data_IF_157114894178
#
_entry.id   IF_157114894178
#
_cell.length_a   1.000
_cell.length_b   1.000
_cell.length_c   1.000
_cell.angle_alpha   90.00
_cell.angle_beta   90.00
_cell.angle_gamma   90.00
#
_symmetry.space_group_name_H-M   'P 1'
#
loop_
_entity.id
_entity.type
_entity.pdbx_description
1 polymer ?
#
# COMPACT_ATOMS: atom_id res chain seq x y z
N UNK A 1 25.30 -9.08 12.08
CA UNK A 1 24.47 -7.80 12.05
C UNK A 1 23.10 -7.95 12.71
N UNK A 2 22.77 -8.00 13.70
CA UNK A 2 20.78 -8.14 14.29
C UNK A 2 20.21 -8.15 13.39
N UNK A 3 19.25 -8.74 12.93
CA UNK A 3 17.59 -8.15 12.08
C UNK A 3 17.57 -6.95 12.68
N UNK A 4 17.06 -6.34 11.78
CA UNK A 4 16.49 -5.10 12.39
C UNK A 4 14.85 -5.01 12.95
N UNK A 5 14.85 -4.39 13.96
CA UNK A 5 13.73 -5.01 14.85
C UNK A 5 11.88 -5.36 13.77
N UNK A 6 11.85 -4.23 13.05
CA UNK A 6 10.43 -4.47 12.27
C UNK A 6 10.52 -5.91 11.25
N UNK A 7 11.50 -6.81 11.23
CA UNK A 7 11.49 -8.56 10.87
C UNK A 7 11.37 -8.84 11.88
N UNK A 8 11.29 -8.44 12.77
CA UNK A 8 10.73 -9.62 14.08
C UNK A 8 9.04 -8.77 14.19
N UNK A 9 8.45 -7.87 13.77
CA UNK A 9 7.18 -7.32 13.90
C UNK A 9 6.58 -7.63 12.71
N UNK A 10 7.47 -8.34 11.73
CA UNK A 10 6.36 -9.20 11.08
C UNK A 10 6.17 -10.39 11.65
N UNK A 11 6.37 -10.87 12.70
CA UNK A 11 6.05 -12.41 12.88
C UNK A 11 5.30 -12.30 14.13
N UNK A 12 5.15 -10.70 14.90
CA UNK A 12 3.65 -10.56 16.24
C UNK A 12 2.65 -10.89 15.90
N UNK A 13 1.81 -11.28 14.81
CA UNK A 13 0.44 -12.13 14.61
C UNK A 13 0.10 -13.38 14.35
N UNK A 14 -0.13 -14.32 14.54
CA UNK A 14 -0.26 -15.58 14.53
C UNK A 14 -1.53 -15.65 13.24
N UNK A 15 -1.62 -14.43 12.52
CA UNK A 15 -1.95 -14.72 11.02
C UNK A 15 -0.32 -14.03 10.12
N UNK A 16 0.69 -14.96 9.87
CA UNK A 16 1.30 -14.48 8.72
C UNK A 16 1.17 -13.82 8.77
N UNK A 17 1.69 -12.36 8.32
CA UNK A 17 1.82 -11.02 7.37
C UNK A 17 2.77 -11.64 5.73
N UNK A 18 2.28 -12.00 5.08
CA UNK A 18 2.82 -12.09 3.82
C UNK A 18 3.08 -10.68 3.40
N UNK A 19 4.16 -10.31 3.93
CA UNK A 19 4.85 -8.84 3.54
C UNK A 19 5.48 -8.87 2.06
N UNK A 20 4.85 -8.36 1.56
CA UNK A 20 6.18 -8.37 0.23
C UNK A 20 6.01 -6.71 -0.06
N UNK A 21 7.35 -6.63 0.08
CA UNK A 21 7.89 -5.41 0.29
C UNK A 21 8.16 -4.63 -1.27
N UNK A 22 7.56 -3.88 -1.80
CA UNK A 22 7.92 -3.19 -3.26
C UNK A 22 8.35 -2.08 -3.11
N UNK A 23 9.71 -1.73 -3.55
CA UNK A 23 10.31 -0.14 -4.34
C UNK A 23 9.67 -0.19 -5.41
N UNK A 24 9.09 0.87 -5.47
CA UNK A 24 9.19 1.78 -7.40
C UNK A 24 9.31 3.05 -7.51
N UNK A 25 9.75 3.66 -7.88
CA UNK A 25 10.07 4.81 -8.65
C UNK A 25 9.00 5.14 -9.55
N UNK A 26 7.62 5.07 -9.36
CA UNK A 26 6.01 4.91 -9.80
C UNK A 26 6.18 6.57 -10.72
N UNK A 27 6.82 5.95 -12.19
CA UNK A 27 6.43 7.05 -13.22
C UNK A 27 5.37 6.93 -13.51
N UNK A 28 3.85 8.22 -13.37
CA UNK A 28 2.65 7.99 -14.11
C UNK A 28 2.73 7.35 -15.56
N UNK A 29 2.40 6.61 -16.75
CA UNK A 29 2.02 6.56 -18.03
C UNK A 29 0.53 6.78 -17.99
N UNK A 30 -0.32 6.88 -17.15
CA UNK A 30 -2.08 7.11 -17.54
C UNK A 30 -2.26 8.22 -16.02
N UNK A 31 -1.52 9.10 -15.99
CA UNK A 31 -2.34 10.05 -14.87
C UNK A 31 -2.39 10.94 -16.31
N UNK A 32 -3.82 11.35 -15.95
CA UNK A 32 -4.87 12.41 -16.38
C UNK A 32 -4.16 13.49 -15.81
N UNK A 33 -3.36 14.18 -17.03
CA UNK A 33 -2.96 15.75 -16.53
C UNK A 33 -3.22 16.22 -17.29
N UNK A 34 -3.65 17.32 -16.33
CA UNK A 34 -4.58 18.65 -16.36
C UNK A 34 -5.78 19.07 -15.93
N UNK A 35 -6.66 18.12 -15.33
CA UNK A 35 -7.82 18.55 -14.45
C UNK A 35 -8.05 18.48 -13.38
N UNK A 36 -8.82 19.24 -12.42
CA UNK A 36 -9.16 19.74 -11.37
C UNK A 36 -9.98 18.36 -11.13
N UNK A 37 -9.55 16.95 -9.72
CA UNK A 37 -10.72 16.26 -9.95
C UNK A 37 -12.13 16.22 -9.38
N UNK A 38 -12.76 15.67 -9.88
CA UNK A 38 -14.05 16.03 -9.82
C UNK A 38 -14.57 15.72 -7.99
N UNK A 39 -15.90 16.45 -7.14
CA UNK A 39 -15.96 16.25 -5.77
C UNK A 39 -16.17 14.73 -5.52
N UNK A 40 -16.95 14.27 -6.70
CA UNK A 40 -16.89 12.52 -6.20
C UNK A 40 -16.19 11.78 -6.25
N UNK A 41 -14.76 11.84 -7.81
CA UNK A 41 -13.10 11.28 -7.14
C UNK A 41 -12.74 11.66 -6.08
N UNK A 42 -12.90 13.43 -5.56
CA UNK A 42 -11.77 13.50 -4.34
C UNK A 42 -12.72 13.05 -2.83
N UNK A 43 -13.73 12.33 -3.08
CA UNK A 43 -14.69 11.65 -1.98
C UNK A 43 -14.36 10.43 -1.78
N UNK A 44 -14.21 9.83 -2.89
CA UNK A 44 -13.91 8.34 -3.03
C UNK A 44 -12.47 8.31 -3.17
N UNK A 45 -11.62 8.95 -3.48
CA UNK A 45 -10.11 8.75 -2.86
C UNK A 45 -9.91 8.85 -1.51
N UNK A 46 -10.32 9.89 -1.04
CA UNK A 46 -10.53 10.60 0.59
C UNK A 46 -11.45 9.10 1.48
N UNK A 47 -12.12 8.37 0.77
CA UNK A 47 -12.55 6.81 1.79
C UNK A 47 -11.75 5.69 1.66
N UNK A 48 -10.66 5.61 0.40
CA UNK A 48 -9.64 4.54 0.06
C UNK A 48 -8.81 4.69 0.88
N UNK A 49 -8.09 5.93 0.29
CA UNK A 49 -6.52 5.86 1.02
C UNK A 49 -6.71 7.31 2.12
N UNK A 50 -6.64 5.95 3.07
CA UNK A 50 -6.19 7.04 4.89
C UNK A 50 -4.90 7.37 4.99
N UNK A 51 -4.26 8.54 5.41
CA UNK A 51 -3.00 8.81 6.34
C UNK A 51 -3.08 8.55 7.68
N UNK A 52 -2.75 7.09 8.11
CA UNK A 52 -2.72 7.05 9.27
C UNK A 52 -1.63 7.36 10.04
N UNK A 53 -0.41 7.89 9.30
CA UNK A 53 0.70 8.21 10.43
C UNK A 53 1.28 9.51 9.06
N UNK A 54 2.13 10.71 9.81
CA UNK A 54 3.01 11.69 9.15
C UNK A 54 3.91 12.09 9.96
N UNK A 55 5.27 12.09 9.52
CA UNK A 55 6.42 12.37 10.29
C UNK A 55 6.01 13.89 10.85
N UNK A 56 6.71 14.68 11.99
CA UNK A 56 6.80 16.07 12.09
C UNK A 56 7.69 16.39 10.67
N UNK A 57 8.75 15.69 10.24
CA UNK A 57 9.72 16.56 9.72
C UNK A 57 8.88 17.14 8.33
N UNK A 58 9.16 18.20 7.41
CA UNK A 58 8.63 18.92 6.67
C UNK A 58 8.45 17.73 5.52
N UNK A 59 9.66 16.90 5.51
CA UNK A 59 10.06 16.13 4.30
C UNK A 59 10.55 14.69 4.53
N UNK A 60 9.37 14.18 4.76
CA UNK A 60 9.54 12.57 4.80
C UNK A 60 10.00 12.24 3.66
N UNK A 61 11.23 11.03 4.20
CA UNK A 61 12.10 10.19 2.80
C UNK A 61 11.43 9.36 2.26
N UNK A 62 10.31 8.75 2.54
CA UNK A 62 9.50 7.56 1.92
C UNK A 62 8.22 7.67 2.32
N UNK A 63 7.40 7.42 1.20
CA UNK A 63 5.56 6.32 1.46
C UNK A 63 5.55 4.97 1.60
N UNK A 64 4.59 4.57 2.55
CA UNK A 64 4.57 3.55 2.92
C UNK A 64 2.69 3.06 3.02
N UNK A 65 2.13 2.33 1.85
CA UNK A 65 0.84 1.77 1.63
C UNK A 65 0.44 0.67 2.07
N UNK A 66 -0.42 0.49 3.02
CA UNK A 66 -0.98 -1.14 3.43
C UNK A 66 -1.90 -1.26 2.47
N UNK A 67 -2.33 -2.45 2.01
CA UNK A 67 -3.16 -2.79 1.41
C UNK A 67 -3.43 -4.25 1.90
N UNK A 68 -4.82 -4.50 2.40
CA UNK A 68 -6.35 -5.74 2.96
C UNK A 68 -6.18 -6.32 2.34
N UNK A 69 -6.50 -8.00 2.79
CA UNK A 69 -6.70 -8.72 1.86
C UNK A 69 -8.43 -8.85 2.24
N UNK A 70 -8.61 -10.06 1.32
CA UNK A 70 -10.02 -10.30 1.71
C UNK A 70 -10.62 -10.79 3.09
N UNK A 71 -11.91 -10.29 3.19
CA UNK A 71 -12.68 -9.82 4.40
C UNK A 71 -11.94 -8.95 5.73
N UNK A 72 -11.17 -8.12 5.09
CA UNK A 72 -10.01 -7.22 5.60
C UNK A 72 -10.73 -5.93 5.60
N UNK A 73 -9.81 -4.95 6.54
CA UNK A 73 -10.38 -3.65 6.60
C UNK A 73 -9.10 -2.88 6.67
N UNK A 74 -9.28 -1.74 6.34
CA UNK A 74 -7.99 -0.89 6.42
C UNK A 74 -7.78 -0.57 7.54
N UNK A 75 -8.62 -0.18 8.26
CA UNK A 75 -8.16 0.08 9.80
C UNK A 75 -8.28 -1.52 10.64
N UNK A 76 -8.91 -1.83 10.42
CA UNK A 76 -8.80 -3.60 11.76
C UNK A 76 -7.52 -4.68 11.11
N UNK A 77 -7.37 -4.99 9.86
CA UNK A 77 -6.44 -5.78 9.48
C UNK A 77 -5.03 -5.75 10.29
N UNK A 78 -4.37 -4.04 10.29
CA UNK A 78 -3.30 -3.88 11.22
C UNK A 78 -3.55 -3.79 12.53
N UNK A 79 -4.16 -3.43 13.26
CA UNK A 79 -4.53 -3.63 14.61
C UNK A 79 -5.02 -4.90 15.34
N UNK A 80 -4.25 -5.40 15.93
CA UNK A 80 -4.53 -6.06 17.25
C UNK A 80 -5.64 -6.34 18.04
N UNK A 81 -6.02 -7.15 18.61
CA UNK A 81 -6.86 -6.99 19.84
C UNK A 81 -7.27 -6.85 20.63
N UNK A 82 -5.53 -6.27 21.38
CA UNK A 82 -5.47 -5.29 22.53
C UNK A 82 -5.48 -3.50 22.23
N UNK A 83 -6.44 -3.57 20.65
CA UNK A 83 -6.48 -2.20 19.97
C UNK A 83 -5.30 -1.48 19.47
N UNK A 84 -3.74 -1.83 19.34
CA UNK A 84 -2.37 -1.31 19.15
C UNK A 84 -2.73 -1.71 17.44
N UNK A 85 -2.24 -0.20 16.72
CA UNK A 85 -2.28 -0.33 15.25
C UNK A 85 -0.72 -0.37 14.97
N UNK A 86 0.21 -1.53 14.46
CA UNK A 86 1.56 -1.36 14.46
C UNK A 86 2.25 -0.55 13.35
N UNK A 87 1.40 -0.16 12.49
CA UNK A 87 1.59 0.71 11.36
C UNK A 87 1.59 2.11 11.91
N UNK A 88 0.73 2.57 13.13
CA UNK A 88 0.61 3.90 13.67
C UNK A 88 1.17 4.16 14.22
N UNK A 89 1.20 2.99 15.38
CA UNK A 89 1.77 2.94 17.23
C UNK A 89 3.49 2.66 16.73
N UNK A 90 3.46 1.44 15.98
CA UNK A 90 5.09 0.58 16.40
C UNK A 90 6.19 1.14 14.96
N UNK A 91 5.52 1.15 13.79
CA UNK A 91 6.12 1.47 12.65
C UNK A 91 7.05 2.81 12.37
N UNK A 92 6.11 3.96 12.86
CA UNK A 92 7.35 5.22 12.95
C UNK A 92 8.45 5.30 13.85
N UNK A 93 8.33 4.31 15.44
CA UNK A 93 9.47 4.32 15.83
C UNK A 93 10.90 3.97 15.13
N UNK A 94 10.72 2.67 14.13
CA UNK A 94 11.84 1.99 13.24
C UNK A 94 11.81 3.02 12.06
N UNK A 95 10.69 3.92 11.50
CA UNK A 95 10.71 4.89 10.25
C UNK A 95 9.94 5.68 10.73
N UNK A 96 10.98 6.37 11.52
CA UNK A 96 10.60 7.85 11.89
C UNK A 96 10.28 9.02 10.91
N UNK A 97 10.55 9.29 9.30
CA UNK A 97 10.60 10.13 8.34
C UNK A 97 9.54 9.32 7.18
N UNK A 98 8.73 8.46 7.41
CA UNK A 98 7.34 7.86 6.81
C UNK A 98 6.32 9.07 6.95
N UNK A 99 5.70 8.33 5.41
CA UNK A 99 4.57 8.56 5.49
C UNK A 99 3.71 7.48 5.67
N UNK A 100 2.55 6.75 6.78
CA UNK A 100 1.93 6.03 6.51
C UNK A 100 0.63 6.05 5.67
N UNK A 101 0.14 5.27 4.55
CA UNK A 101 -1.10 4.97 4.12
C UNK A 101 -1.62 3.62 4.31
N UNK A 102 -3.09 3.70 4.77
CA UNK A 102 -4.28 2.28 4.86
C UNK A 102 -4.39 2.54 3.30
N UNK A 103 -5.00 1.97 2.20
CA UNK A 103 -5.63 2.04 1.18
C UNK A 103 -6.61 0.89 1.39
N UNK A 104 -7.78 0.40 1.28
CA UNK A 104 -9.00 0.10 1.43
C UNK A 104 -10.08 0.00 0.03
N UNK A 105 -10.19 -0.95 -0.08
CA UNK A 105 -11.09 -1.69 -1.14
C UNK A 105 -12.73 -2.36 -0.28
N UNK A 106 -13.26 -2.52 -1.23
CA UNK A 106 -14.82 -3.77 -0.65
C UNK A 106 -14.18 -4.90 -0.95
N UNK A 107 -13.53 -5.55 0.37
CA UNK A 107 -13.00 -6.38 0.21
C UNK A 107 -14.41 -8.09 0.67
N UNK A 108 -15.62 -7.33 0.72
CA UNK A 108 -17.11 -8.34 1.06
C UNK A 108 -17.32 -8.91 -0.33
N UNK A 109 -16.68 -10.27 -0.79
CA UNK A 109 -16.88 -11.35 -1.97
C UNK A 109 -18.36 -11.61 -1.53
N UNK A 110 -19.08 -11.20 -0.97
CA UNK A 110 -20.56 -11.98 -0.64
C UNK A 110 -21.20 -11.95 -2.18
N UNK A 111 -20.78 -11.98 -3.47
CA UNK A 111 -20.94 -12.63 -4.93
C UNK A 111 -19.56 -13.13 -5.25
N UNK A 112 -19.81 -14.47 -4.94
CA UNK A 112 -18.44 -15.93 -5.35
C UNK A 112 -17.34 -15.65 -6.41
N UNK A 113 -17.25 -14.34 -6.81
CA UNK A 113 -15.82 -14.35 -7.68
C UNK A 113 -15.05 -13.28 -7.62
N UNK A 114 -13.85 -13.15 -6.95
CA UNK A 114 -12.43 -12.65 -7.46
C UNK A 114 -12.18 -12.99 -8.28
N UNK A 115 -12.60 -12.16 -9.45
CA UNK A 115 -11.99 -11.98 -10.94
C UNK A 115 -11.16 -11.29 -11.55
N UNK A 116 -9.99 -11.88 -12.42
CA UNK A 116 -9.19 -11.18 -12.61
C UNK A 116 -9.58 -9.42 -12.96
N UNK A 117 -10.70 -9.03 -13.82
CA UNK A 117 -11.29 -8.12 -13.85
C UNK A 117 -11.39 -6.87 -12.23
N UNK A 118 -11.85 -7.56 -11.25
CA UNK A 118 -11.85 -7.13 -10.31
C UNK A 118 -10.91 -6.90 -9.85
N UNK A 119 -9.78 -7.51 -9.89
CA UNK A 119 -8.56 -7.26 -8.99
C UNK A 119 -7.85 -5.98 -9.86
N UNK A 120 -7.81 -6.25 -11.44
CA UNK A 120 -7.50 -5.46 -11.87
C UNK A 120 -7.67 -4.00 -11.84
N UNK A 121 -9.52 -3.76 -11.63
CA UNK A 121 -10.09 -2.53 -11.38
C UNK A 121 -9.55 -1.82 -9.80
N UNK A 122 -9.24 -2.96 -8.95
CA UNK A 122 -8.86 -2.21 -7.87
C UNK A 122 -7.53 -2.01 -7.74
N UNK A 123 -6.48 -2.47 -8.83
CA UNK A 123 -5.13 -2.21 -8.68
C UNK A 123 -5.10 -0.64 -9.67
N UNK A 124 -6.09 -0.25 -10.70
CA UNK A 124 -6.36 0.79 -11.19
C UNK A 124 -6.78 2.07 -10.45
N UNK A 125 -7.70 1.52 -9.63
CA UNK A 125 -8.04 2.36 -8.19
C UNK A 125 -6.84 2.66 -7.64
N UNK A 126 -5.77 1.98 -6.73
CA UNK A 126 -4.85 2.22 -6.41
C UNK A 126 -4.13 2.88 -6.84
N UNK A 127 -3.62 2.91 -8.27
CA UNK A 127 -2.67 3.82 -8.71
C UNK A 127 -3.10 5.26 -8.96
N UNK A 128 -4.80 5.03 -9.43
CA UNK A 128 -5.13 6.77 -9.54
C UNK A 128 -5.14 7.55 -8.40
N UNK A 129 -5.81 6.37 -6.88
CA UNK A 129 -5.56 7.30 -5.83
C UNK A 129 -4.13 7.67 -5.42
N UNK A 130 -3.15 6.76 -5.43
CA UNK A 130 -1.66 7.40 -5.38
C UNK A 130 -1.08 8.12 -6.37
N UNK A 131 -1.45 8.25 -7.75
CA UNK A 131 -1.66 9.34 -8.63
C UNK A 131 -1.77 10.48 -7.96
N UNK A 132 -2.84 10.61 -7.62
CA UNK A 132 -3.81 11.81 -7.14
C UNK A 132 -3.30 12.68 -5.78
N UNK A 133 -3.16 11.69 -4.74
CA UNK A 133 -1.91 11.99 -3.65
C UNK A 133 -0.71 12.53 -4.18
N UNK A 134 0.34 11.93 -4.42
CA UNK A 134 1.52 12.27 -5.14
C UNK A 134 1.27 13.93 -5.72
N UNK A 135 0.26 14.42 -6.57
CA UNK A 135 -0.18 15.48 -7.23
C UNK A 135 -0.49 16.43 -6.11
N UNK A 136 -0.82 15.98 -5.49
CA UNK A 136 -1.75 16.87 -4.11
C UNK A 136 -0.80 17.24 -2.89
N UNK A 137 0.03 16.66 -3.12
CA UNK A 137 1.49 17.12 -2.09
C UNK A 137 2.64 17.24 -2.96
N UNK A 138 2.90 17.18 -4.28
CA UNK A 138 4.08 17.65 -4.86
C UNK A 138 5.44 16.13 -4.12
N UNK A 139 4.76 14.98 -4.34
CA UNK A 139 5.29 14.19 -3.62
C UNK A 139 5.88 13.23 -5.14
N UNK A 140 6.32 13.66 -6.11
CA UNK A 140 5.81 12.30 -7.25
C UNK A 140 7.39 11.39 -7.62
N UNK A 141 8.45 12.15 -7.10
CA UNK A 141 9.75 11.44 -6.58
C UNK A 141 9.81 11.07 -5.51
N UNK A 142 9.07 10.91 -4.29
CA UNK A 142 8.91 10.77 -3.35
C UNK A 142 9.05 8.20 -3.43
N UNK A 143 9.82 7.99 -3.24
CA UNK A 143 9.75 5.87 -3.31
C UNK A 143 8.60 5.65 -2.37
N UNK A 144 7.61 4.69 -2.79
CA UNK A 144 6.61 4.42 -2.27
C UNK A 144 7.17 2.62 -1.76
N UNK A 145 6.78 2.22 -0.50
CA UNK A 145 6.97 1.18 -0.18
C UNK A 145 5.66 0.53 0.46
N UNK A 146 5.59 -0.48 -0.43
CA UNK A 146 3.88 -1.51 0.02
C UNK A 146 4.29 -2.50 0.65
N UNK A 147 3.55 -3.08 1.87
CA UNK A 147 2.75 -3.62 2.49
C UNK A 147 1.22 -4.05 2.16
N UNK A 148 1.07 -5.49 1.90
CA UNK A 148 0.59 -6.51 2.01
C UNK A 148 -0.27 -7.40 2.04
N UNK A 149 -1.42 -7.79 2.25
CA UNK A 149 -1.88 -9.14 3.14
C UNK A 149 -2.81 -9.59 2.52
N UNK A 150 -2.51 -10.88 2.04
CA UNK A 150 -3.19 -11.84 1.33
C UNK A 150 -3.79 -11.25 -0.04
N UNK A 151 -5.20 -11.40 -0.53
CA UNK A 151 -5.42 -10.61 -2.09
C UNK A 151 -4.62 -9.00 -2.18
N UNK A 152 -4.79 -9.05 -0.97
CA UNK A 152 -3.98 -7.18 -1.09
C UNK A 152 -2.73 -7.89 -2.04
N UNK A 153 -1.61 -7.99 -1.80
CA UNK A 153 -0.60 -8.58 -2.49
C UNK A 153 -0.80 -8.60 -3.98
N UNK A 154 -1.82 -9.35 -4.08
CA UNK A 154 -2.62 -9.67 -5.91
C UNK A 154 -2.99 -8.41 -6.70
N UNK A 155 -3.43 -7.88 -5.71
CA UNK A 155 -3.80 -5.85 -5.96
C UNK A 155 -2.49 -5.11 -6.40
N UNK A 156 -1.17 -5.19 -5.35
CA UNK A 156 0.00 -4.60 -5.41
C UNK A 156 0.97 -5.07 -6.53
N UNK A 157 0.69 -6.60 -7.11
CA UNK A 157 1.11 -7.32 -8.43
C UNK A 157 0.96 -6.83 -9.44
N UNK A 158 -0.25 -6.62 -9.84
CA UNK A 158 -0.99 -5.96 -11.05
C UNK A 158 -0.94 -4.57 -11.21
N UNK A 159 -0.63 -3.85 -10.14
CA UNK A 159 -0.34 -2.22 -10.28
C UNK A 159 1.09 -2.47 -10.31
N UNK A 160 2.30 -3.44 -10.54
CA UNK A 160 4.01 -3.86 -11.33
C UNK A 160 3.60 -3.87 -12.08
N UNK A 161 2.80 -4.97 -12.90
CA UNK A 161 2.29 -5.56 -14.21
C UNK A 161 2.64 -4.71 -15.50
N UNK A 162 1.83 -3.54 -15.36
CA UNK A 162 1.54 -2.27 -16.44
C UNK A 162 3.14 -0.89 -16.42
N UNK A 163 3.79 -1.28 -15.48
CA UNK A 163 5.00 -0.51 -15.29
C UNK A 163 6.22 -1.08 -15.52
N UNK A 164 6.88 -1.92 -16.35
CA UNK A 164 7.78 -2.44 -16.72
C UNK A 164 8.20 -4.16 -16.75
N UNK A 165 8.38 -4.58 -17.89
CA UNK A 165 8.41 -6.52 -17.68
C UNK A 165 9.89 -5.96 -17.32
N UNK A 166 10.98 -5.47 -17.20
CA UNK A 166 12.26 -5.63 -16.50
C UNK A 166 12.08 -5.44 -15.21
N UNK A 167 11.48 -4.70 -14.43
CA UNK A 167 11.95 -4.34 -12.95
C UNK A 167 10.87 -6.06 -12.29
N UNK A 168 10.26 -6.95 -12.76
CA UNK A 168 9.55 -8.25 -12.29
C UNK A 168 10.68 -9.12 -12.19
N UNK A 169 11.69 -8.99 -12.64
CA UNK A 169 12.78 -9.95 -12.40
C UNK A 169 14.16 -9.58 -10.94
N UNK A 170 14.25 -8.39 -10.97
CA UNK A 170 14.66 -7.91 -9.60
C UNK A 170 14.16 -8.71 -8.39
N UNK A 171 12.81 -8.06 -8.69
CA UNK A 171 11.37 -8.61 -7.34
C UNK A 171 11.73 -10.13 -6.92
N UNK A 172 11.70 -11.09 -7.83
CA UNK A 172 11.26 -12.23 -7.84
C UNK A 172 12.27 -13.12 -7.15
N UNK A 173 13.56 -12.50 -7.22
CA UNK A 173 14.97 -12.69 -6.26
C UNK A 173 14.38 -12.96 -4.66
N UNK A 174 13.60 -11.85 -4.20
CA UNK A 174 13.46 -11.90 -2.79
C UNK A 174 12.40 -12.54 -2.25
N UNK A 175 11.25 -13.52 -3.36
CA UNK A 175 10.00 -14.46 -2.70
C UNK A 175 11.02 -16.25 -2.82
N UNK A 176 11.88 -16.18 -3.15
CA UNK A 176 12.46 -18.10 -2.93
C UNK A 176 13.63 -17.51 -2.13
N UNK A 177 13.34 -17.88 -0.21
CA UNK A 177 14.66 -18.40 0.34
C UNK A 177 13.62 -19.80 1.07
N UNK A 178 13.91 -20.50 1.13
CA UNK A 178 13.49 -22.06 0.95
C UNK A 178 12.48 -22.20 2.75
#
# INVERSE_FOLDING_TARGET
>A
MAPSRWRRLIQFGENRIDTVLFHSAFYPYYADVGNRPTALRRRNYLRRLRKVWRSLRRESSRSIVAVHGLNGHRDKTWTAANGVNWLSNLLPTDIPNARVFCWGYDANTHDDRVSCQYLYDHATQLVSDLCLERRLTNTTQRPIIFVAHSLGGIIVKSVSLPLNPLFLFLSIFCLIVP
#
